data_IF_579580050066
#
_entry.id   IF_579580050066
#
_cell.length_a   1.000
_cell.length_b   1.000
_cell.length_c   1.000
_cell.angle_alpha   90.00
_cell.angle_beta   90.00
_cell.angle_gamma   90.00
#
_symmetry.space_group_name_H-M   'P 1'
#
loop_
_entity.id
_entity.type
_entity.pdbx_description
1 polymer ?
#
# COMPACT_ATOMS: atom_id res chain seq x y z
N UNK A 1 21.05 22.08 -31.57
CA UNK A 1 21.90 21.67 -30.17
C UNK A 1 22.10 22.86 -29.38
N UNK A 2 22.41 23.97 -30.06
CA UNK A 2 22.76 25.08 -29.02
C UNK A 2 21.56 26.23 -28.77
N UNK A 3 20.50 26.14 -29.14
CA UNK A 3 18.95 26.50 -28.82
C UNK A 3 18.56 25.62 -27.63
N UNK A 4 18.73 24.44 -27.94
CA UNK A 4 18.28 23.41 -27.07
C UNK A 4 18.93 23.51 -25.66
N UNK A 5 20.06 23.80 -25.52
CA UNK A 5 21.27 24.17 -24.32
C UNK A 5 20.55 25.27 -23.73
N UNK A 6 20.25 26.26 -24.49
CA UNK A 6 19.89 27.34 -23.76
C UNK A 6 18.57 27.93 -23.23
N UNK A 7 17.44 27.09 -24.18
CA UNK A 7 16.32 26.87 -23.59
C UNK A 7 16.26 25.82 -22.06
N UNK A 8 16.89 24.67 -22.17
CA UNK A 8 17.31 23.74 -20.59
C UNK A 8 17.92 24.83 -19.79
N UNK A 9 18.93 25.70 -19.72
CA UNK A 9 18.94 26.51 -19.19
C UNK A 9 18.26 27.73 -18.43
N UNK A 10 17.66 27.99 -19.18
CA UNK A 10 16.45 29.51 -18.90
C UNK A 10 15.45 28.44 -17.75
N UNK A 11 14.90 27.21 -18.45
CA UNK A 11 13.84 26.53 -17.55
C UNK A 11 14.62 26.36 -15.91
N UNK A 12 15.67 25.58 -16.29
CA UNK A 12 16.24 25.55 -14.71
C UNK A 12 16.79 26.70 -14.02
N UNK A 13 17.02 28.06 -14.32
CA UNK A 13 17.13 29.05 -13.90
C UNK A 13 15.51 29.89 -13.08
N UNK A 14 14.16 29.65 -13.71
CA UNK A 14 13.18 30.07 -13.79
C UNK A 14 12.66 28.71 -12.59
N UNK A 15 12.65 27.82 -12.36
CA UNK A 15 13.01 26.57 -11.45
C UNK A 15 13.38 27.02 -10.13
N UNK A 16 14.60 27.29 -10.25
CA UNK A 16 15.38 27.90 -9.19
C UNK A 16 15.27 29.10 -8.43
N UNK A 17 14.27 29.97 -9.26
CA UNK A 17 13.90 31.23 -8.71
C UNK A 17 12.70 30.89 -8.09
N UNK A 18 12.06 30.49 -8.58
CA UNK A 18 10.67 29.51 -7.57
C UNK A 18 10.55 28.61 -6.50
N UNK A 19 12.03 28.18 -6.61
CA UNK A 19 11.73 26.59 -5.15
C UNK A 19 12.77 26.97 -4.52
N UNK A 20 13.71 27.92 -5.04
CA UNK A 20 15.08 27.96 -4.66
C UNK A 20 16.45 27.21 -5.19
N UNK A 21 17.92 27.67 -5.36
CA UNK A 21 18.72 26.60 -6.61
C UNK A 21 19.42 25.25 -5.94
N UNK A 22 19.13 25.19 -4.53
CA UNK A 22 19.34 24.11 -3.74
C UNK A 22 18.37 22.86 -3.68
N UNK A 23 17.02 23.35 -4.34
CA UNK A 23 16.19 22.14 -4.32
C UNK A 23 15.86 22.11 -5.88
N UNK A 24 16.69 22.56 -6.97
CA UNK A 24 16.79 21.95 -8.36
C UNK A 24 18.19 21.32 -8.71
N UNK A 25 17.72 19.91 -8.13
CA UNK A 25 19.09 18.98 -8.21
C UNK A 25 19.41 18.39 -9.81
N UNK A 26 20.76 18.68 -10.28
CA UNK A 26 21.31 18.23 -11.06
C UNK A 26 21.96 17.20 -11.16
N UNK A 27 22.47 16.22 -12.40
CA UNK A 27 23.87 15.86 -12.56
C UNK A 27 24.49 14.46 -11.22
N UNK A 28 24.91 14.79 -10.96
CA UNK A 28 25.03 13.83 -9.34
C UNK A 28 24.27 13.34 -8.90
N UNK A 29 24.27 14.93 -8.15
CA UNK A 29 22.77 14.97 -6.91
C UNK A 29 21.49 14.11 -7.00
N UNK A 30 21.27 13.73 -8.77
CA UNK A 30 19.67 13.59 -8.74
C UNK A 30 20.21 11.79 -8.61
N UNK A 31 21.28 11.41 -7.99
CA UNK A 31 21.57 9.10 -8.09
C UNK A 31 20.65 8.66 -7.76
N UNK A 32 20.33 9.54 -6.51
CA UNK A 32 18.99 8.47 -5.53
C UNK A 32 17.59 8.07 -6.47
N UNK A 33 17.50 8.96 -7.87
CA UNK A 33 15.97 9.14 -8.24
C UNK A 33 16.34 8.41 -9.83
N UNK A 34 17.79 8.30 -9.63
CA UNK A 34 18.15 7.61 -11.39
C UNK A 34 18.01 5.84 -11.22
N UNK A 35 17.23 5.24 -10.29
CA UNK A 35 17.27 3.42 -10.46
C UNK A 35 15.93 3.62 -9.77
N UNK A 36 15.01 2.77 -10.30
CA UNK A 36 13.86 2.17 -9.42
C UNK A 36 13.87 1.40 -8.32
N UNK A 37 12.80 0.50 -7.98
CA UNK A 37 13.22 -0.12 -6.45
C UNK A 37 13.51 -1.54 -6.93
N UNK A 38 13.06 -1.48 -8.20
CA UNK A 38 13.25 -3.21 -8.91
C UNK A 38 15.15 -3.11 -9.33
N UNK A 39 15.36 -2.26 -9.95
CA UNK A 39 16.64 -1.99 -10.44
C UNK A 39 16.57 -2.07 -12.23
N UNK A 40 15.33 -2.57 -12.50
CA UNK A 40 15.01 -2.54 -14.13
C UNK A 40 14.97 -1.58 -15.00
N UNK A 41 14.53 -0.89 -14.76
CA UNK A 41 14.62 1.10 -14.84
C UNK A 41 15.93 1.38 -14.92
N UNK A 42 16.11 2.22 -15.18
CA UNK A 42 17.34 3.47 -15.63
C UNK A 42 16.67 4.93 -15.87
N UNK A 43 16.90 5.54 -15.03
CA UNK A 43 16.08 6.99 -14.86
C UNK A 43 17.11 8.05 -15.16
N UNK A 44 16.90 8.79 -16.05
CA UNK A 44 18.24 10.24 -16.21
C UNK A 44 17.09 11.46 -16.38
N UNK A 45 17.14 11.92 -15.37
CA UNK A 45 16.07 13.15 -15.61
C UNK A 45 17.09 14.17 -15.64
N UNK A 46 16.81 15.54 -16.16
CA UNK A 46 17.25 16.30 -16.65
C UNK A 46 17.71 17.30 -15.42
N UNK A 47 16.65 17.07 -14.21
CA UNK A 47 16.47 17.62 -12.91
C UNK A 47 15.38 17.09 -12.08
N UNK A 48 15.72 17.01 -10.87
CA UNK A 48 15.07 16.74 -9.46
C UNK A 48 14.68 17.77 -8.72
N UNK A 49 13.12 18.22 -9.00
CA UNK A 49 12.62 19.44 -8.59
C UNK A 49 12.35 18.80 -7.08
N UNK A 50 12.26 19.70 -5.78
CA UNK A 50 11.86 19.52 -4.63
C UNK A 50 11.19 20.39 -3.70
N UNK A 51 9.76 20.58 -4.15
CA UNK A 51 9.08 21.74 -3.40
C UNK A 51 8.99 21.18 -2.22
N UNK A 52 8.80 21.85 -1.37
CA UNK A 52 8.36 22.55 0.23
C UNK A 52 6.26 22.64 0.32
N UNK A 53 6.23 22.52 -0.61
CA UNK A 53 4.70 23.33 -0.66
C UNK A 53 3.66 23.09 -1.76
N UNK A 54 2.39 23.21 -1.44
CA UNK A 54 1.70 23.17 -2.89
C UNK A 54 1.44 24.39 -3.49
N UNK A 55 1.91 25.61 -3.13
CA UNK A 55 2.65 26.96 -4.31
C UNK A 55 3.61 26.69 -4.96
N UNK A 56 4.83 26.14 -4.37
CA UNK A 56 5.59 25.56 -5.29
C UNK A 56 5.46 24.57 -6.30
N UNK A 57 4.70 23.18 -5.68
CA UNK A 57 4.30 22.57 -6.82
C UNK A 57 3.51 23.46 -7.93
N UNK A 58 2.73 24.23 -7.95
CA UNK A 58 2.02 25.48 -8.79
C UNK A 58 3.16 25.72 -9.26
N UNK A 59 3.78 26.52 -9.04
CA UNK A 59 4.92 27.51 -9.71
C UNK A 59 5.37 26.35 -10.73
N UNK A 60 5.98 25.24 -10.14
CA UNK A 60 6.84 24.04 -11.10
C UNK A 60 5.67 23.62 -12.36
N UNK A 61 4.50 23.37 -11.95
CA UNK A 61 4.03 22.78 -12.87
C UNK A 61 3.64 23.43 -13.80
N UNK A 62 3.07 24.91 -13.60
CA UNK A 62 3.76 26.17 -14.49
C UNK A 62 4.35 26.43 -15.61
N UNK A 63 5.77 26.36 -14.89
CA UNK A 63 6.65 27.05 -15.51
C UNK A 63 6.88 26.17 -16.98
N UNK A 64 6.81 24.57 -16.33
CA UNK A 64 7.09 23.13 -17.25
C UNK A 64 5.83 22.85 -18.03
N UNK A 65 4.53 23.81 -17.72
CA UNK A 65 3.61 23.33 -19.09
C UNK A 65 3.47 24.76 -19.92
N UNK A 66 4.10 25.64 -19.55
CA UNK A 66 4.52 26.95 -20.35
C UNK A 66 5.46 26.92 -21.51
N UNK A 67 6.58 25.77 -20.82
CA UNK A 67 8.08 25.68 -21.58
C UNK A 67 8.02 24.26 -21.96
N UNK A 68 6.88 23.42 -22.38
CA UNK A 68 6.19 22.26 -22.50
C UNK A 68 7.36 21.13 -22.22
N UNK A 69 7.47 21.11 -21.18
CA UNK A 69 8.43 20.11 -20.62
C UNK A 69 7.95 19.15 -19.72
N UNK A 70 7.85 17.71 -20.28
CA UNK A 70 7.41 16.81 -19.08
C UNK A 70 7.73 16.56 -17.93
N UNK A 71 6.95 16.06 -17.12
CA UNK A 71 7.38 16.18 -15.38
C UNK A 71 6.68 14.77 -15.02
N UNK A 72 7.11 13.87 -13.97
CA UNK A 72 7.14 13.06 -13.75
C UNK A 72 6.81 13.13 -12.35
N UNK A 73 6.07 13.05 -11.83
CA UNK A 73 6.33 13.04 -9.80
C UNK A 73 6.49 11.90 -9.43
N UNK A 74 7.28 11.74 -8.54
CA UNK A 74 7.77 10.94 -7.47
C UNK A 74 7.63 11.09 -5.77
N UNK A 75 7.16 10.19 -5.82
CA UNK A 75 7.35 9.47 -3.95
C UNK A 75 8.53 9.48 -3.42
N UNK A 76 7.79 7.90 -2.75
CA UNK A 76 8.95 7.20 -2.27
C UNK A 76 9.71 6.17 -3.21
N UNK A 77 9.72 6.23 -4.63
CA UNK A 77 9.75 5.54 -5.49
C UNK A 77 9.78 3.97 -5.09
N UNK A 78 8.51 3.41 -4.57
CA UNK A 78 8.53 1.78 -4.40
C UNK A 78 7.58 0.99 -5.17
N UNK A 79 7.34 1.80 -6.37
CA UNK A 79 6.75 0.65 -7.30
C UNK A 79 7.31 -0.20 -7.94
N UNK A 80 6.70 -0.99 -8.37
CA UNK A 80 7.21 -2.30 -9.85
C UNK A 80 7.33 -2.17 -10.85
N UNK A 81 6.71 -0.87 -11.48
CA UNK A 81 5.79 -1.19 -12.88
C UNK A 81 6.50 -0.43 -13.90
N UNK A 82 7.62 0.47 -13.05
CA UNK A 82 8.51 1.55 -13.84
C UNK A 82 8.21 2.89 -14.12
N UNK A 83 6.61 3.02 -13.58
CA UNK A 83 5.52 4.30 -13.65
C UNK A 83 6.86 5.35 -13.64
N UNK A 84 7.62 5.80 -12.83
CA UNK A 84 8.63 6.82 -12.57
C UNK A 84 9.54 6.47 -13.61
N UNK A 85 9.61 6.24 -14.38
CA UNK A 85 10.84 5.97 -16.00
C UNK A 85 11.20 7.27 -16.54
N UNK A 86 11.93 8.08 -16.77
CA UNK A 86 11.98 9.21 -17.15
C UNK A 86 13.43 8.97 -17.60
N UNK A 87 13.07 9.94 -19.03
CA UNK A 87 14.81 10.15 -19.64
C UNK A 87 14.52 12.23 -20.57
N UNK A 88 15.40 12.79 -19.81
CA UNK A 88 15.79 14.07 -20.29
C UNK A 88 14.31 14.80 -19.41
N UNK A 89 13.43 14.22 -19.15
CA UNK A 89 12.36 15.28 -18.03
C UNK A 89 12.48 15.80 -16.98
N UNK A 90 11.94 16.84 -16.43
CA UNK A 90 11.83 16.87 -14.91
C UNK A 90 11.18 15.60 -14.37
N UNK A 91 11.83 15.73 -12.99
CA UNK A 91 11.50 14.69 -11.93
C UNK A 91 11.02 16.09 -11.18
N UNK A 92 9.69 15.66 -9.92
CA UNK A 92 9.09 16.30 -9.17
C UNK A 92 8.84 15.27 -7.98
N UNK A 93 9.79 15.73 -7.16
CA UNK A 93 9.90 15.03 -5.58
C UNK A 93 9.19 15.38 -4.29
N UNK A 94 8.14 14.86 -4.16
CA UNK A 94 7.28 14.97 -2.75
C UNK A 94 7.53 14.92 -1.30
N UNK A 95 9.26 14.51 -1.40
CA UNK A 95 9.87 14.23 -0.25
C UNK A 95 10.17 15.37 1.33
N UNK A 96 9.97 16.83 0.37
CA UNK A 96 10.17 17.29 1.54
C UNK A 96 8.28 18.27 2.35
N UNK A 97 7.55 17.54 1.42
CA UNK A 97 6.39 17.29 1.78
C UNK A 97 5.85 16.68 2.51
N UNK A 98 6.25 17.05 3.63
CA UNK A 98 6.53 15.44 4.51
C UNK A 98 5.52 15.41 6.28
N UNK A 99 4.68 16.36 6.18
CA UNK A 99 4.20 17.22 7.60
C UNK A 99 2.49 15.86 7.97
N UNK A 100 3.09 15.96 9.04
CA UNK A 100 0.77 15.58 9.52
C UNK A 100 0.33 17.13 10.13
N UNK A 101 -0.46 17.40 8.93
CA UNK A 101 -1.14 19.34 8.98
C UNK A 101 -2.43 19.10 10.27
N UNK A 102 -2.91 17.76 10.26
CA UNK A 102 -3.93 17.39 11.46
C UNK A 102 -4.11 16.27 11.74
N UNK A 103 -5.13 16.51 13.34
CA UNK A 103 -5.41 14.76 13.52
C UNK A 103 -6.33 15.02 14.26
N UNK A 104 -7.80 14.35 13.69
CA UNK A 104 -8.88 14.35 14.76
C UNK A 104 -9.22 13.10 14.96
N UNK A 105 -8.83 12.64 16.27
CA UNK A 105 -9.33 11.44 16.85
C UNK A 105 -10.62 11.01 17.19
N UNK A 106 -11.43 12.37 17.48
CA UNK A 106 -12.99 11.74 17.21
C UNK A 106 -13.59 11.61 16.12
N UNK A 107 -13.07 12.34 15.33
CA UNK A 107 -13.79 12.38 13.83
C UNK A 107 -12.81 11.36 12.87
N UNK A 108 -11.95 10.37 13.80
CA UNK A 108 -11.03 9.81 12.82
C UNK A 108 -10.66 10.03 11.48
N UNK A 109 -10.27 11.28 11.57
CA UNK A 109 -9.16 11.62 10.19
C UNK A 109 -8.12 12.14 10.33
N UNK A 110 -7.23 11.83 9.34
CA UNK A 110 -5.70 13.13 9.72
C UNK A 110 -5.39 13.54 8.06
N UNK A 111 -5.48 14.80 8.90
CA UNK A 111 -4.45 15.37 7.30
C UNK A 111 -3.12 15.18 7.09
N UNK A 112 -2.83 15.28 6.12
CA UNK A 112 -0.87 14.87 5.64
C UNK A 112 -0.77 15.40 4.39
N UNK A 113 0.52 15.79 4.11
CA UNK A 113 1.02 16.29 3.08
C UNK A 113 1.56 14.78 2.53
N UNK A 114 1.52 15.03 0.94
CA UNK A 114 2.14 13.72 -0.04
C UNK A 114 3.16 13.16 0.15
N UNK A 115 4.31 13.99 0.75
CA UNK A 115 5.79 13.07 1.03
C UNK A 115 5.66 12.47 2.57
N UNK A 116 4.24 12.11 3.55
CA UNK A 116 4.56 11.58 4.90
C UNK A 116 4.94 10.11 4.15
N UNK A 117 5.41 9.62 4.92
CA UNK A 117 5.75 8.09 5.13
C UNK A 117 4.70 7.45 5.79
N UNK A 118 4.33 6.12 4.84
CA UNK A 118 3.52 5.18 5.49
C UNK A 118 3.36 5.19 7.23
N UNK A 119 4.99 4.84 7.63
CA UNK A 119 5.20 4.26 9.08
C UNK A 119 4.73 5.76 9.92
N UNK A 120 4.92 7.63 9.45
CA UNK A 120 4.34 7.76 10.39
C UNK A 120 3.43 7.94 10.31
N UNK A 121 2.33 7.90 9.62
CA UNK A 121 0.75 7.56 9.70
C UNK A 121 0.39 6.86 10.88
N UNK A 122 0.77 5.53 10.31
CA UNK A 122 0.64 4.51 11.49
C UNK A 122 1.12 4.81 12.65
N UNK A 123 2.18 5.16 12.91
CA UNK A 123 2.86 5.70 14.13
C UNK A 123 1.94 6.75 15.01
N UNK A 124 0.85 8.02 14.23
CA UNK A 124 0.49 8.84 14.57
C UNK A 124 -1.17 8.32 14.97
N UNK A 125 -1.57 7.58 14.42
CA UNK A 125 -2.60 6.73 14.48
C UNK A 125 -2.53 6.14 15.95
N UNK A 126 -1.63 5.44 15.95
CA UNK A 126 -1.52 4.20 16.87
C UNK A 126 -1.89 4.84 18.27
N UNK A 127 -0.92 6.11 18.74
CA UNK A 127 -0.56 7.16 19.59
C UNK A 127 -3.01 7.46 19.81
N UNK A 128 -3.09 7.13 19.53
CA UNK A 128 -4.58 7.00 19.82
C UNK A 128 -5.55 6.01 19.85
N UNK A 129 -5.09 4.45 19.93
CA UNK A 129 -5.53 3.68 19.27
C UNK A 129 -6.68 3.10 18.04
N UNK A 130 -6.29 3.73 17.28
CA UNK A 130 -6.68 4.05 15.86
C UNK A 130 -5.05 3.53 14.74
N UNK A 131 -6.07 3.33 13.74
CA UNK A 131 -5.01 2.38 12.47
C UNK A 131 -5.64 3.48 11.57
N UNK A 132 -4.50 3.45 10.29
CA UNK A 132 -4.32 3.47 8.86
C UNK A 132 -4.50 2.03 8.66
N UNK A 133 -5.27 1.32 8.01
CA UNK A 133 -5.39 0.17 7.48
C UNK A 133 -4.68 -0.49 6.10
N UNK A 134 -3.88 0.89 5.59
CA UNK A 134 -2.86 0.60 3.97
C UNK A 134 -1.78 0.00 5.24
N UNK A 135 -1.21 -1.16 4.45
CA UNK A 135 -0.19 -1.98 5.42
C UNK A 135 0.72 -3.01 3.93
N UNK A 136 1.69 -2.76 3.69
CA UNK A 136 2.41 -3.57 2.99
C UNK A 136 3.62 -3.17 2.82
N UNK A 137 4.97 -4.58 2.46
CA UNK A 137 6.21 -4.30 2.59
C UNK A 137 6.90 -3.07 2.54
N UNK A 138 6.98 -1.87 1.86
CA UNK A 138 7.36 -0.93 1.89
C UNK A 138 6.94 -0.22 2.94
N UNK A 139 5.78 -0.11 3.80
CA UNK A 139 5.76 0.94 4.33
C UNK A 139 6.48 1.68 5.23
N UNK A 140 7.84 1.79 5.42
CA UNK A 140 8.47 1.98 5.75
C UNK A 140 9.53 3.44 5.21
N UNK A 141 8.99 3.12 3.84
CA UNK A 141 9.95 4.30 2.67
C UNK A 141 8.64 4.68 1.72
N UNK A 142 7.43 3.83 1.59
CA UNK A 142 6.39 4.50 0.62
C UNK A 142 5.59 5.76 1.39
N UNK A 143 5.09 6.62 0.30
CA UNK A 143 4.67 8.26 0.98
C UNK A 143 3.61 7.94 0.47
N UNK A 144 2.68 8.26 1.08
CA UNK A 144 0.99 8.47 0.98
C UNK A 144 0.50 9.15 -0.14
N UNK A 145 1.40 10.30 -1.10
CA UNK A 145 0.96 10.35 -2.43
C UNK A 145 1.12 9.42 -3.72
N UNK A 146 2.37 8.90 -3.77
CA UNK A 146 2.26 7.20 -4.02
C UNK A 146 1.10 6.46 -3.98
N UNK A 147 0.73 6.35 -3.03
CA UNK A 147 -0.23 5.46 -2.42
C UNK A 147 -1.57 5.23 -2.77
N UNK A 148 -1.62 7.16 -2.66
CA UNK A 148 -3.17 7.32 -3.77
C UNK A 148 -2.71 7.70 -5.31
N UNK A 149 -1.87 8.04 -5.69
CA UNK A 149 -1.37 8.00 -7.31
C UNK A 149 -1.87 6.54 -7.80
N UNK A 150 -1.23 5.46 -7.00
CA UNK A 150 -1.40 4.00 -7.92
C UNK A 150 -2.78 3.40 -7.20
N UNK A 151 -3.54 4.35 -6.33
CA UNK A 151 -4.51 3.78 -5.63
C UNK A 151 -3.77 2.19 -4.92
N UNK A 152 -2.92 2.40 -4.27
CA UNK A 152 -2.48 1.06 -3.98
C UNK A 152 -3.83 0.19 -2.81
N UNK A 153 -3.35 -1.30 -3.10
CA UNK A 153 -3.93 -2.21 -2.69
C UNK A 153 -2.79 -2.59 -1.15
N UNK A 154 -3.26 -3.21 0.10
CA UNK A 154 -2.47 -3.73 0.94
C UNK A 154 -3.18 -5.32 1.63
N UNK A 155 -2.44 -5.75 2.83
CA UNK A 155 -3.18 -7.20 3.08
C UNK A 155 -4.47 -6.79 3.58
N UNK A 156 -4.77 -6.00 3.79
CA UNK A 156 -5.79 -5.51 4.75
C UNK A 156 -7.25 -4.82 3.98
N UNK A 157 -7.28 -4.96 2.57
CA UNK A 157 -7.91 -4.64 1.43
C UNK A 157 -9.93 -5.19 1.83
N UNK A 158 -9.74 -6.31 2.20
CA UNK A 158 -10.66 -7.43 2.58
C UNK A 158 -11.91 -6.80 3.48
N UNK A 159 -11.06 -5.84 4.01
CA UNK A 159 -12.21 -5.17 5.37
C UNK A 159 -12.52 -3.91 5.35
N UNK A 160 -10.94 -3.03 4.57
CA UNK A 160 -11.19 -1.31 4.88
C UNK A 160 -11.05 -1.07 3.33
N UNK A 161 -11.00 -1.67 2.07
CA UNK A 161 -10.81 -1.15 0.92
C UNK A 161 -9.16 -0.83 0.07
N UNK A 162 -9.13 -0.52 -0.87
CA UNK A 162 -8.27 0.48 -1.17
C UNK A 162 -7.77 1.72 -0.52
N UNK A 163 -6.67 2.16 -0.72
CA UNK A 163 -6.17 3.63 -0.09
C UNK A 163 -7.51 5.19 -1.10
N UNK A 164 -8.22 4.66 -2.33
CA UNK A 164 -9.20 5.48 -2.51
C UNK A 164 -10.42 5.38 -1.31
N UNK A 165 -10.81 3.76 -0.79
CA UNK A 165 -11.70 3.71 -0.08
C UNK A 165 -11.21 4.53 1.28
N UNK A 166 -10.00 4.87 1.79
CA UNK A 166 -9.14 4.94 2.77
C UNK A 166 -9.17 6.96 2.61
N UNK A 167 -9.56 7.56 1.74
CA UNK A 167 -9.54 8.94 1.69
C UNK A 167 -10.74 9.86 1.05
N UNK A 168 -10.47 11.03 2.13
CA UNK A 168 -11.85 11.65 2.66
C UNK A 168 -12.02 12.99 1.25
N UNK A 169 -10.34 13.15 1.49
CA UNK A 169 -10.16 14.48 0.14
C UNK A 169 -8.66 14.58 0.15
N UNK A 170 -8.63 15.79 -1.29
CA UNK A 170 -7.07 15.68 -2.02
C UNK A 170 -6.98 16.92 -1.82
N UNK A 171 -5.84 17.29 -2.16
CA UNK A 171 -5.47 18.65 -2.75
C UNK A 171 -4.60 18.10 -3.77
N UNK A 172 -4.88 19.08 -4.66
CA UNK A 172 -4.39 18.11 -6.09
C UNK A 172 -3.85 19.65 -7.07
N UNK A 173 -2.53 19.59 -7.43
CA UNK A 173 -2.38 20.44 -8.90
C UNK A 173 -2.37 19.99 -10.28
N UNK A 174 -2.93 20.81 -10.80
CA UNK A 174 -3.57 20.38 -12.33
C UNK A 174 -1.82 21.20 -12.99
N UNK A 175 -2.03 20.25 -14.05
CA UNK A 175 -0.11 20.40 -15.04
C UNK A 175 -0.34 22.23 -15.29
N UNK A 176 -1.55 22.70 -15.61
CA UNK A 176 -1.50 24.10 -16.03
C UNK A 176 -0.90 24.95 -14.56
N UNK A 177 -0.60 24.20 -13.42
CA UNK A 177 -0.41 25.58 -12.09
C UNK A 177 -1.69 25.62 -11.43
N UNK A 178 -3.16 25.61 -11.57
CA UNK A 178 -4.22 25.31 -11.34
C UNK A 178 -4.00 24.53 -9.66
N UNK A 179 -4.66 25.08 -8.74
CA UNK A 179 -4.77 24.18 -7.40
C UNK A 179 -5.93 23.57 -6.88
N UNK A 180 -6.53 22.98 -6.82
CA UNK A 180 -7.80 22.16 -7.14
C UNK A 180 -7.98 21.19 -5.04
N UNK A 181 -8.80 22.18 -4.73
CA UNK A 181 -8.88 22.17 -3.22
C UNK A 181 -10.09 20.83 -2.88
N UNK A 182 -10.10 20.01 -2.70
CA UNK A 182 -11.07 19.16 -2.50
C UNK A 182 -10.75 18.32 -1.27
N UNK A 183 -10.11 18.74 0.02
CA UNK A 183 -10.25 18.41 1.13
C UNK A 183 -11.26 18.61 1.89
N UNK A 184 -12.10 17.50 1.75
CA UNK A 184 -12.95 16.95 2.44
C UNK A 184 -12.83 16.24 3.74
N UNK A 185 -13.81 16.54 4.76
CA UNK A 185 -13.40 15.66 5.96
C UNK A 185 -14.89 14.95 6.40
N UNK A 186 -15.84 14.85 5.41
CA UNK A 186 -17.35 14.13 5.76
C UNK A 186 -16.99 13.15 5.51
N UNK A 187 -17.45 12.08 6.15
CA UNK A 187 -17.65 10.30 6.39
C UNK A 187 -18.75 10.44 5.14
N UNK A 188 -19.79 11.46 4.88
CA UNK A 188 -21.02 11.20 3.95
C UNK A 188 -20.80 12.70 3.36
N UNK A 189 -20.66 12.14 2.03
CA UNK A 189 -20.38 13.29 0.68
C UNK A 189 -20.71 13.14 0.14
N UNK A 190 -22.22 13.69 -0.13
CA UNK A 190 -23.40 13.56 -1.88
C UNK A 190 -23.14 14.80 -2.68
N UNK A 191 -22.26 15.74 -2.43
CA UNK A 191 -22.15 17.10 -3.25
C UNK A 191 -21.61 17.07 -4.70
N UNK A 192 -22.26 17.03 -5.69
CA UNK A 192 -21.40 16.89 -6.72
C UNK A 192 -20.47 15.89 -7.10
N UNK A 193 -19.81 16.08 -8.24
CA UNK A 193 -18.69 15.21 -8.61
C UNK A 193 -17.96 14.96 -7.78
N UNK A 194 -17.48 13.17 -7.58
CA UNK A 194 -16.50 12.61 -6.65
C UNK A 194 -14.91 13.15 -7.27
N UNK A 195 -14.77 14.13 -7.57
CA UNK A 195 -13.15 14.15 -8.30
C UNK A 195 -11.92 13.49 -7.84
N UNK A 196 -12.37 13.63 -6.53
CA UNK A 196 -10.98 12.63 -6.00
C UNK A 196 -10.91 11.79 -6.68
N UNK A 197 -11.88 10.52 -6.75
CA UNK A 197 -11.95 9.55 -7.67
C UNK A 197 -11.21 9.33 -8.42
N UNK A 198 -11.13 10.40 -9.59
CA UNK A 198 -10.58 10.76 -10.89
C UNK A 198 -8.81 10.87 -10.71
N UNK A 199 -8.82 11.46 -9.40
CA UNK A 199 -7.40 11.60 -9.07
C UNK A 199 -6.27 10.34 -8.25
N UNK A 200 -7.07 9.82 -7.86
CA UNK A 200 -6.53 8.56 -7.18
C UNK A 200 -6.81 7.71 -8.20
N UNK A 201 -5.33 7.01 -7.99
CA UNK A 201 -4.93 5.85 -9.36
C UNK A 201 -4.89 6.47 -10.71
N UNK A 202 -4.76 7.95 -10.91
CA UNK A 202 -4.23 8.25 -11.94
C UNK A 202 -2.86 8.74 -12.24
N UNK A 203 -2.29 7.94 -11.42
CA UNK A 203 -0.51 7.77 -11.63
C UNK A 203 0.23 9.29 -12.05
N UNK A 204 -0.63 10.08 -11.61
CA UNK A 204 0.27 11.38 -11.48
C UNK A 204 -0.08 12.18 -13.39
N UNK A 205 -0.82 11.04 -13.48
CA UNK A 205 -1.63 11.85 -15.67
C UNK A 205 -2.25 13.03 -15.35
N UNK A 206 -2.92 13.30 -14.38
CA UNK A 206 -3.93 14.11 -14.20
C UNK A 206 -4.06 15.43 -13.24
N UNK A 207 -2.63 15.41 -12.41
CA UNK A 207 -2.31 16.24 -11.87
C UNK A 207 -1.26 15.25 -10.43
N UNK A 208 -0.95 16.49 -9.41
CA UNK A 208 0.07 16.46 -8.67
C UNK A 208 -0.75 16.50 -7.05
N UNK A 209 -1.14 15.10 -6.42
CA UNK A 209 -1.16 14.89 -5.30
C UNK A 209 -0.26 15.52 -4.21
N UNK A 210 -0.51 16.78 -3.58
CA UNK A 210 0.32 17.25 -2.43
C UNK A 210 -0.45 17.46 -1.16
N UNK A 211 -1.37 17.08 -0.86
CA UNK A 211 -2.35 16.91 0.64
C UNK A 211 -3.33 15.82 0.34
N UNK A 212 -3.62 14.88 1.62
CA UNK A 212 -4.92 14.60 2.07
C UNK A 212 -5.60 14.13 2.56
N UNK A 213 -6.68 13.99 3.22
CA UNK A 213 -7.22 13.70 4.26
C UNK A 213 -8.13 11.95 4.46
N UNK A 214 -7.35 11.59 5.28
CA UNK A 214 -7.35 10.16 5.09
C UNK A 214 -8.39 9.73 6.36
N UNK A 215 -8.89 8.40 6.25
CA UNK A 215 -9.82 7.62 7.26
C UNK A 215 -9.03 6.72 8.13
N UNK A 216 -9.26 6.94 9.59
CA UNK A 216 -8.44 6.18 10.48
C UNK A 216 -9.57 5.23 10.81
N UNK A 217 -9.47 4.28 11.41
CA UNK A 217 -10.11 3.05 11.50
C UNK A 217 -9.86 2.70 13.59
N UNK A 218 -10.89 2.27 14.39
CA UNK A 218 -10.31 1.97 15.33
C UNK A 218 -9.65 0.86 15.41
N UNK A 219 -8.69 0.78 15.87
CA UNK A 219 -7.16 -0.71 16.14
C UNK A 219 -8.13 -1.76 16.44
N UNK A 220 -7.98 -2.85 16.04
CA UNK A 220 -8.10 -4.35 16.35
C UNK A 220 -7.57 -4.72 18.00
N UNK A 221 -7.84 -4.80 18.83
CA UNK A 221 -7.99 -5.17 20.50
C UNK A 221 -7.52 -6.56 20.99
N UNK A 222 -7.98 -7.19 19.54
CA UNK A 222 -7.55 -8.76 19.55
C UNK A 222 -7.38 -9.07 18.07
N UNK A 223 -6.71 -10.31 18.16
CA UNK A 223 -6.37 -10.82 16.71
C UNK A 223 -6.18 -12.71 16.99
N UNK A 224 -7.49 -13.05 15.95
CA UNK A 224 -7.54 -14.16 15.85
C UNK A 224 -6.46 -14.52 14.40
N UNK A 225 -5.46 -15.44 14.19
CA UNK A 225 -4.64 -15.56 13.04
C UNK A 225 -3.96 -17.11 12.69
N UNK A 226 -4.60 -17.81 11.96
CA UNK A 226 -4.29 -18.84 11.59
C UNK A 226 -3.31 -19.39 9.86
N UNK A 227 -3.04 -20.50 10.00
CA UNK A 227 -2.03 -21.17 8.49
C UNK A 227 -3.34 -22.32 8.77
N UNK A 228 -3.99 -22.18 7.54
CA UNK A 228 -4.84 -23.16 7.03
C UNK A 228 -4.66 -24.21 5.76
N UNK A 229 -4.70 -25.30 5.58
CA UNK A 229 -4.60 -26.15 4.57
C UNK A 229 -6.25 -26.31 4.00
N UNK A 230 -6.24 -26.15 2.44
CA UNK A 230 -7.65 -26.83 2.19
C UNK A 230 -7.20 -27.94 1.05
N UNK A 231 -7.78 -28.25 0.05
CA UNK A 231 -8.29 -29.24 -0.84
C UNK A 231 -7.82 -28.43 -1.86
N UNK A 232 -8.12 -27.36 -2.22
CA UNK A 232 -8.55 -26.68 -3.04
C UNK A 232 -8.26 -25.27 -3.23
N UNK A 233 -7.99 -24.53 -4.17
CA UNK A 233 -8.81 -23.12 -4.29
C UNK A 233 -10.13 -22.82 -3.95
N UNK A 234 -10.61 -23.59 -4.55
CA UNK A 234 -12.44 -23.03 -4.46
C UNK A 234 -12.98 -23.39 -3.07
N UNK A 235 -11.87 -24.69 -2.32
CA UNK A 235 -12.20 -24.80 -0.88
C UNK A 235 -11.71 -23.42 0.12
N UNK A 236 -10.46 -22.63 -0.65
CA UNK A 236 -10.45 -21.97 0.17
C UNK A 236 -11.25 -20.31 0.16
N UNK A 237 -11.79 -19.99 -1.26
CA UNK A 237 -12.98 -19.24 -1.15
C UNK A 237 -14.15 -19.50 -0.35
N UNK A 238 -14.58 -21.13 -0.18
CA UNK A 238 -15.40 -21.40 0.38
C UNK A 238 -14.69 -20.92 1.84
N UNK A 239 -13.96 -21.27 2.62
CA UNK A 239 -13.34 -20.78 3.96
C UNK A 239 -13.09 -19.49 4.11
N UNK A 240 -13.41 -18.21 3.25
CA UNK A 240 -13.07 -16.92 3.23
C UNK A 240 -14.29 -16.80 3.77
N UNK A 241 -15.62 -17.53 2.82
CA UNK A 241 -16.67 -16.99 2.94
C UNK A 241 -17.17 -17.24 4.30
N UNK A 242 -17.26 -18.81 4.61
CA UNK A 242 -17.47 -19.10 6.02
C UNK A 242 -16.56 -18.17 7.02
N UNK A 243 -15.58 -17.75 7.28
CA UNK A 243 -15.06 -16.83 8.39
C UNK A 243 -15.57 -15.83 8.47
N UNK A 244 -15.66 -14.98 7.43
CA UNK A 244 -16.28 -13.76 7.02
C UNK A 244 -17.91 -13.60 7.50
N UNK A 245 -18.69 -14.47 7.12
CA UNK A 245 -19.88 -14.90 8.03
C UNK A 245 -19.85 -15.10 9.51
N UNK A 246 -19.03 -15.83 9.81
CA UNK A 246 -18.91 -16.13 11.41
C UNK A 246 -18.02 -15.20 12.17
N UNK A 247 -17.51 -13.99 11.33
CA UNK A 247 -16.87 -12.99 12.03
C UNK A 247 -17.09 -11.66 11.90
N UNK A 248 -18.65 -11.88 11.11
CA UNK A 248 -19.65 -11.00 10.61
C UNK A 248 -18.63 -9.39 9.89
N UNK A 249 -17.63 -10.52 9.31
CA UNK A 249 -16.67 -9.43 8.24
C UNK A 249 -16.03 -8.98 8.40
N UNK A 250 -15.15 -9.24 9.68
CA UNK A 250 -14.03 -8.81 10.57
C UNK A 250 -12.65 -9.58 9.90
N UNK A 251 -12.64 -10.71 8.68
CA UNK A 251 -11.57 -10.29 8.06
C UNK A 251 -10.30 -9.60 7.44
N UNK A 252 -9.35 -9.51 8.11
CA UNK A 252 -8.62 -8.30 7.84
C UNK A 252 -7.43 -8.74 6.91
N UNK A 253 -6.94 -10.12 6.71
CA UNK A 253 -6.34 -10.90 5.64
C UNK A 253 -6.24 -12.11 5.48
N UNK A 254 -6.39 -12.30 4.12
CA UNK A 254 -6.44 -13.80 3.58
C UNK A 254 -5.48 -14.20 2.56
N UNK A 255 -4.40 -14.61 2.54
CA UNK A 255 -3.07 -14.70 1.98
C UNK A 255 -2.94 -15.99 1.28
N UNK A 256 -3.05 -16.26 0.12
CA UNK A 256 -2.68 -17.54 -0.26
C UNK A 256 -0.97 -17.97 -0.50
N UNK A 257 -0.36 -19.04 -0.25
CA UNK A 257 0.34 -19.35 -0.25
C UNK A 257 0.64 -20.60 -0.99
N UNK A 258 0.89 -20.90 -2.41
CA UNK A 258 1.48 -22.32 -2.83
C UNK A 258 2.60 -23.08 -1.92
N UNK A 259 2.42 -24.50 -2.40
CA UNK A 259 3.60 -25.02 -2.02
C UNK A 259 4.88 -24.83 -2.53
N UNK A 260 5.15 -24.17 -3.55
CA UNK A 260 6.34 -23.67 -4.00
C UNK A 260 6.46 -22.49 -3.58
N UNK A 261 5.98 -21.93 -2.87
CA UNK A 261 5.91 -20.11 -2.35
C UNK A 261 6.48 -21.18 -0.80
N UNK A 262 6.04 -21.69 -0.13
CA UNK A 262 6.35 -22.35 1.05
C UNK A 262 7.80 -23.01 0.65
N UNK A 263 8.21 -24.23 0.02
CA UNK A 263 9.45 -24.54 -0.66
C UNK A 263 10.55 -23.38 -0.60
N UNK A 264 10.21 -22.45 -1.06
CA UNK A 264 11.66 -20.88 -1.40
C UNK A 264 11.38 -20.58 -0.21
N UNK A 265 10.38 -20.53 0.62
CA UNK A 265 10.48 -19.36 1.65
C UNK A 265 11.93 -20.72 2.61
N UNK A 266 11.36 -22.10 2.72
CA UNK A 266 12.27 -22.72 3.77
C UNK A 266 13.76 -22.98 3.13
N UNK A 267 13.92 -22.52 1.73
CA UNK A 267 15.40 -22.72 1.32
C UNK A 267 15.78 -21.36 1.47
N UNK A 268 15.83 -20.09 1.66
CA UNK A 268 15.76 -18.88 1.25
C UNK A 268 15.79 -17.95 2.74
N UNK A 269 14.67 -18.01 3.36
CA UNK A 269 14.89 -17.45 5.16
C UNK A 269 15.57 -18.54 6.27
N UNK A 270 16.64 -17.79 6.35
CA UNK A 270 17.44 -18.75 7.99
C UNK A 270 16.25 -18.87 8.81
N UNK A 271 16.37 -19.81 9.30
CA UNK A 271 15.51 -20.17 10.49
C UNK A 271 14.23 -20.53 10.24
N UNK A 272 13.71 -20.37 8.77
CA UNK A 272 12.42 -20.47 8.50
C UNK A 272 12.08 -22.23 8.72
N UNK A 273 10.50 -22.04 9.26
CA UNK A 273 10.03 -23.34 9.50
C UNK A 273 8.59 -23.88 8.83
N UNK A 274 8.20 -25.02 8.65
CA UNK A 274 7.13 -25.28 7.94
C UNK A 274 5.69 -24.76 8.44
N UNK A 275 4.32 -24.61 8.34
CA UNK A 275 3.86 -23.92 8.64
C UNK A 275 2.90 -25.34 9.06
N UNK A 276 2.90 -26.77 8.75
CA UNK A 276 2.65 -27.77 9.44
C UNK A 276 3.70 -29.00 9.41
N UNK A 277 3.23 -30.17 10.27
CA UNK A 277 4.05 -31.41 10.28
C UNK A 277 4.13 -31.97 8.61
N UNK A 278 3.14 -31.83 7.72
CA UNK A 278 2.72 -32.28 6.63
C UNK A 278 2.95 -30.91 5.53
N UNK A 279 3.50 -31.10 4.18
CA UNK A 279 3.47 -29.98 3.21
C UNK A 279 2.22 -30.35 2.48
N UNK A 280 1.44 -29.33 2.22
CA UNK A 280 -0.01 -29.01 1.59
C UNK A 280 0.08 -28.03 0.05
N UNK A 281 -0.43 -28.29 -0.85
CA UNK A 281 -0.36 -27.73 -2.19
C UNK A 281 -1.02 -26.14 -1.79
N UNK A 282 -2.11 -26.28 -1.45
CA UNK A 282 -3.09 -25.22 -0.76
C UNK A 282 -2.50 -24.47 0.40
N UNK A 283 -2.05 -23.59 0.71
CA UNK A 283 -2.02 -22.78 2.20
C UNK A 283 -2.29 -21.50 1.83
N UNK A 284 -2.94 -21.07 2.85
CA UNK A 284 -3.29 -20.01 3.22
C UNK A 284 -3.53 -19.36 4.61
N UNK A 285 -2.96 -18.19 4.41
CA UNK A 285 -3.18 -17.21 6.28
C UNK A 285 -4.55 -16.77 6.46
N UNK A 286 -5.34 -16.94 7.38
CA UNK A 286 -5.95 -15.95 7.54
C UNK A 286 -5.72 -15.08 9.14
N UNK A 287 -6.13 -13.80 8.75
CA UNK A 287 -6.14 -12.72 9.91
C UNK A 287 -7.71 -12.17 10.52
N UNK A 288 -8.41 -12.32 11.73
CA UNK A 288 -9.36 -12.04 11.58
C UNK A 288 -9.11 -10.96 13.26
N UNK A 289 -9.82 -9.23 12.92
CA UNK A 289 -9.35 -8.42 13.76
C UNK A 289 -10.76 -7.49 15.00
N UNK A 290 -10.47 -8.33 16.18
CA UNK A 290 -11.90 -8.12 17.32
C UNK A 290 -12.08 -6.40 17.52
N UNK A 291 -12.39 -5.53 17.04
CA UNK A 291 -12.53 -3.97 17.38
C UNK A 291 -13.74 -4.12 19.03
N UNK A 292 -14.34 -5.15 18.92
CA UNK A 292 -15.66 -4.92 20.00
C UNK A 292 -14.98 -5.25 21.34
N UNK A 293 -15.14 -4.64 22.61
CA UNK A 293 -14.90 -5.66 23.60
C UNK A 293 -15.21 -7.04 23.56
N UNK A 294 -16.58 -7.46 23.70
CA UNK A 294 -16.99 -8.46 23.66
C UNK A 294 -15.99 -9.75 23.17
N UNK A 295 -15.94 -9.28 22.09
CA UNK A 295 -15.43 -10.28 21.22
C UNK A 295 -13.25 -10.45 21.56
N UNK A 296 -13.13 -9.72 22.04
CA UNK A 296 -11.12 -9.35 22.15
C UNK A 296 -11.10 -9.23 23.73
N UNK A 297 -12.08 -9.64 25.00
CA UNK A 297 -11.53 -8.95 26.19
C UNK A 297 -11.46 -10.82 26.48
N UNK A 298 -10.53 -11.75 27.08
CA UNK A 298 -10.11 -13.14 27.64
C UNK A 298 -11.62 -13.10 28.58
N UNK A 299 -12.10 -14.22 28.75
CA UNK A 299 -13.24 -14.98 29.11
C UNK A 299 -12.29 -15.44 30.66
N UNK A 300 -13.34 -15.87 31.70
CA UNK A 300 -13.10 -15.85 33.15
C UNK A 300 -11.67 -17.00 32.83
N UNK A 301 -11.98 -18.09 31.88
CA UNK A 301 -11.08 -19.00 31.59
C UNK A 301 -9.70 -18.61 31.05
N UNK A 302 -9.80 -17.69 30.53
CA UNK A 302 -8.44 -16.73 29.56
C UNK A 302 -8.45 -17.13 28.08
N UNK A 303 -9.35 -17.72 27.97
CA UNK A 303 -10.07 -17.59 26.54
C UNK A 303 -10.36 -16.29 25.42
N UNK A 304 -9.87 -15.76 24.61
CA UNK A 304 -9.92 -14.62 24.17
C UNK A 304 -11.10 -15.08 22.55
N UNK A 305 -12.60 -14.55 23.05
CA UNK A 305 -13.63 -14.77 22.26
C UNK A 305 -13.41 -15.29 20.69
N UNK A 306 -12.82 -14.04 20.33
CA UNK A 306 -12.15 -14.25 18.72
C UNK A 306 -11.14 -14.82 18.27
N UNK A 307 -10.59 -15.81 19.03
CA UNK A 307 -9.71 -16.73 18.54
C UNK A 307 -10.60 -18.19 18.55
N UNK A 308 -11.03 -18.07 19.66
CA UNK A 308 -12.15 -19.20 20.11
C UNK A 308 -13.07 -19.83 18.89
N UNK A 309 -13.83 -18.33 18.01
CA UNK A 309 -14.74 -18.65 17.48
C UNK A 309 -14.18 -19.06 15.95
N UNK A 310 -12.60 -18.50 16.06
CA UNK A 310 -12.00 -18.70 14.37
C UNK A 310 -11.75 -20.34 15.01
N UNK A 311 -10.97 -20.73 15.83
CA UNK A 311 -11.04 -22.36 15.99
C UNK A 311 -12.31 -22.91 15.65
N UNK A 312 -13.32 -22.92 16.26
CA UNK A 312 -14.61 -23.22 16.27
C UNK A 312 -14.61 -23.40 14.55
N UNK A 313 -14.87 -22.26 13.86
CA UNK A 313 -15.12 -22.20 12.74
C UNK A 313 -13.94 -23.29 11.87
N UNK A 314 -13.18 -23.26 12.09
CA UNK A 314 -11.68 -23.76 11.12
C UNK A 314 -12.27 -25.93 11.92
N UNK A 315 -12.84 -25.79 13.08
CA UNK A 315 -13.24 -26.90 13.63
C UNK A 315 -14.33 -27.61 12.96
N UNK A 316 -15.40 -27.04 12.51
CA UNK A 316 -16.35 -27.47 11.83
C UNK A 316 -16.41 -28.14 10.56
N UNK A 317 -15.41 -26.44 9.53
CA UNK A 317 -15.08 -26.73 7.68
C UNK A 317 -13.75 -28.15 7.97
N UNK A 318 -13.02 -28.87 9.28
CA UNK A 318 -12.02 -29.69 9.47
C UNK A 318 -13.37 -31.18 9.06
N UNK A 319 -14.26 -31.31 10.08
CA UNK A 319 -15.05 -32.13 10.42
C UNK A 319 -15.73 -32.43 8.69
N UNK A 320 -15.98 -31.35 7.71
CA UNK A 320 -16.62 -31.56 6.77
C UNK A 320 -16.07 -31.43 5.55
N UNK A 321 -14.55 -31.90 5.42
CA UNK A 321 -13.54 -32.13 4.81
C UNK A 321 -13.12 -31.04 4.11
N UNK A 322 -13.19 -29.32 4.35
CA UNK A 322 -13.24 -27.96 3.63
C UNK A 322 -11.61 -27.27 4.11
N UNK A 323 -11.33 -28.47 5.24
CA UNK A 323 -9.85 -28.34 5.64
C UNK A 323 -9.43 -29.08 5.95
N UNK A 324 -7.64 -29.34 5.99
CA UNK A 324 -7.11 -30.62 5.65
C UNK A 324 -6.39 -30.46 7.08
N UNK A 325 -6.24 -28.83 7.36
CA UNK A 325 -4.74 -28.90 8.58
C UNK A 325 -5.26 -27.36 9.39
N UNK A 326 -5.07 -27.19 10.10
CA UNK A 326 -5.23 -26.07 10.49
C UNK A 326 -4.06 -25.59 11.57
N UNK A 327 -3.31 -24.58 11.88
CA UNK A 327 -2.68 -23.66 13.26
C UNK A 327 -2.91 -22.41 13.79
N UNK A 328 -3.99 -22.23 14.33
CA UNK A 328 -4.41 -21.07 15.15
C UNK A 328 -3.33 -20.74 16.14
N UNK A 329 -2.75 -19.16 15.85
CA UNK A 329 -1.55 -18.50 16.54
C UNK A 329 -2.07 -18.68 17.72
N UNK A 330 -1.66 -18.78 19.39
CA UNK A 330 -2.26 -18.62 20.80
C UNK A 330 -1.30 -17.75 21.25
N UNK A 331 -0.31 -16.80 20.63
CA UNK A 331 0.11 -16.13 21.19
C UNK A 331 0.96 -15.17 19.71
N UNK A 332 1.62 -13.69 20.24
CA UNK A 332 2.09 -12.83 19.41
C UNK A 332 3.17 -13.43 18.53
N UNK A 333 4.33 -13.60 19.31
CA UNK A 333 5.28 -14.59 18.68
C UNK A 333 4.97 -16.03 17.41
N UNK A 334 3.87 -16.20 17.54
CA UNK A 334 3.39 -16.83 16.35
C UNK A 334 2.81 -16.55 15.28
N UNK A 335 2.13 -15.48 15.70
CA UNK A 335 1.09 -14.66 15.10
C UNK A 335 2.47 -13.88 13.93
N UNK A 336 3.21 -13.03 14.89
CA UNK A 336 4.51 -12.80 14.41
C UNK A 336 5.47 -13.48 12.75
N UNK A 337 5.47 -15.22 13.50
CA UNK A 337 6.05 -15.65 12.55
C UNK A 337 5.41 -15.76 11.63
N UNK A 338 3.82 -15.92 11.53
CA UNK A 338 3.10 -16.29 10.18
C UNK A 338 2.82 -15.09 9.30
N UNK A 339 2.80 -14.10 9.85
CA UNK A 339 3.40 -12.53 9.12
C UNK A 339 4.43 -12.33 8.53
N UNK A 340 5.84 -12.63 9.23
CA UNK A 340 7.03 -12.97 8.71
C UNK A 340 7.17 -13.55 7.57
N UNK A 341 6.34 -15.28 7.45
CA UNK A 341 6.16 -15.72 6.09
C UNK A 341 5.68 -15.00 5.20
N UNK A 342 4.74 -14.25 5.14
CA UNK A 342 4.30 -13.63 3.83
C UNK A 342 4.67 -12.39 3.65
N UNK A 343 4.95 -11.71 4.79
CA UNK A 343 6.09 -10.70 4.27
C UNK A 343 7.44 -10.94 3.21
N UNK A 344 8.05 -12.12 3.99
CA UNK A 344 9.07 -12.15 2.91
C UNK A 344 8.91 -12.23 1.68
N UNK A 345 8.07 -12.65 0.63
CA UNK A 345 7.58 -12.49 -0.57
C UNK A 345 8.24 -11.59 -1.48
N UNK A 346 8.86 -10.43 -0.90
CA UNK A 346 9.81 -9.47 -1.67
C UNK A 346 11.03 -9.86 -2.06
N UNK A 347 11.43 -10.84 -0.71
CA UNK A 347 13.11 -11.31 -0.60
C UNK A 347 13.13 -12.62 -1.24
N UNK A 348 12.12 -13.36 -1.34
CA UNK A 348 12.06 -15.09 -2.06
C UNK A 348 11.58 -15.15 -3.72
N UNK A 349 10.54 -13.70 -4.38
CA UNK A 349 10.30 -13.89 -5.78
C UNK A 349 11.20 -12.82 -6.42
N UNK A 350 11.72 -11.88 -6.04
CA UNK A 350 12.80 -10.96 -6.13
C UNK A 350 14.13 -11.95 -6.79
N UNK A 351 14.33 -12.68 -7.88
CA UNK A 351 15.53 -13.10 -8.34
C UNK A 351 15.79 -12.34 -9.81
N UNK A 352 17.35 -11.58 -9.50
CA UNK A 352 17.35 -10.52 -10.14
C UNK A 352 17.71 -11.71 -11.54
N UNK A 353 16.90 -10.91 -12.99
CA UNK A 353 17.19 -11.47 -14.57
C UNK A 353 16.60 -12.78 -14.27
N UNK A 354 15.56 -13.34 -13.50
CA UNK A 354 14.74 -14.54 -13.70
C UNK A 354 13.25 -14.69 -13.32
N UNK A 355 13.00 -13.74 -12.85
CA UNK A 355 11.22 -13.75 -12.46
C UNK A 355 10.47 -12.54 -13.29
N UNK A 356 9.57 -12.77 -14.05
CA UNK A 356 8.42 -11.72 -14.61
C UNK A 356 7.35 -11.79 -13.51
N UNK A 357 7.70 -10.04 -12.97
CA UNK A 357 6.65 -10.36 -11.82
C UNK A 357 5.39 -9.69 -12.57
N UNK A 358 4.22 -10.17 -12.62
CA UNK A 358 2.93 -9.93 -13.00
C UNK A 358 1.89 -10.02 -11.73
N UNK A 359 1.18 -8.56 -11.82
CA UNK A 359 0.00 -7.98 -11.00
C UNK A 359 -1.10 -8.16 -11.42
N UNK A 360 -2.14 -9.29 -11.12
CA UNK A 360 -3.35 -9.38 -11.89
C UNK A 360 -4.67 -9.58 -11.55
N UNK A 361 -5.61 -8.81 -11.33
CA UNK A 361 -6.52 -8.69 -10.88
C UNK A 361 -8.04 -9.73 -11.28
N UNK A 362 -8.58 -10.67 -10.94
CA UNK A 362 -9.73 -11.38 -11.17
C UNK A 362 -10.77 -11.21 -10.55
N UNK A 363 -12.59 -12.01 -10.67
CA UNK A 363 -13.29 -12.32 -10.25
C UNK A 363 -13.28 -13.17 -9.31
N UNK A 364 -13.20 -12.93 -8.32
CA UNK A 364 -13.05 -14.07 -7.01
C UNK A 364 -13.48 -15.96 -7.56
N UNK A 365 -14.60 -15.76 -8.61
CA UNK A 365 -15.00 -16.96 -9.03
C UNK A 365 -13.93 -17.30 -9.71
N UNK A 366 -13.22 -16.67 -10.45
CA UNK A 366 -12.14 -17.03 -11.60
C UNK A 366 -10.82 -17.07 -11.50
N UNK A 367 -10.46 -17.17 -9.74
CA UNK A 367 -9.12 -17.41 -9.27
C UNK A 367 -8.54 -18.61 -9.55
N UNK A 368 -9.66 -19.67 -9.12
CA UNK A 368 -9.16 -21.12 -9.51
C UNK A 368 -8.73 -21.28 -10.71
N UNK A 369 -10.17 -20.96 -11.94
CA UNK A 369 -9.37 -21.40 -12.90
C UNK A 369 -8.20 -20.74 -13.70
N UNK A 370 -7.91 -19.20 -13.13
CA UNK A 370 -6.63 -18.81 -14.09
C UNK A 370 -5.69 -19.56 -13.28
N UNK A 371 -5.38 -19.78 -12.07
CA UNK A 371 -4.07 -19.97 -11.34
C UNK A 371 -3.97 -21.37 -12.05
N UNK A 372 -4.83 -22.75 -12.67
CA UNK A 372 -4.72 -23.58 -13.27
C UNK A 372 -4.46 -23.36 -14.71
N UNK A 373 -4.60 -22.20 -15.21
CA UNK A 373 -4.06 -21.87 -16.84
C UNK A 373 -2.97 -21.49 -16.55
N UNK A 374 -1.74 -20.94 -15.97
CA UNK A 374 -1.02 -20.13 -15.43
C UNK A 374 0.24 -21.08 -14.90
N UNK A 375 -0.02 -22.30 -13.96
CA UNK A 375 1.00 -23.13 -13.52
C UNK A 375 1.10 -24.82 -14.27
#
# INVERSE_FOLDING_TARGET
>A
LSELKGTTMTILNDLADAIGQEHVLTGNDTKKWCVDWTGDYTLAPLAVLRPANTAEVAAILKIANDAKTPIIPVSGNTGLTGATSNVGGLMLSVDRMNKVRSMDPDARSIIVEAGVVLSSIHEAADAHDLIFPLTFGAKGTAMIGGALSTNAGGSNVLRYGNTRDLCLGVEVVLADGRIMNIMCELHKDNSGYNLKHLMIGAEGTLGVITAAVLKLHRKPRAYATAMVAVPSIEDGLSLLNTVQDASGGAVEAFEYMPRSYINRHLERVEGARQPFDEAYDVNVMIEVGATAPKDATPTDTGEVPVVAQLEETLAAMFEDGRVIDAVVAQNDAQRTEMWARREAAGQILFDPGIAVNTDIAVPLSKVGPVLREIT
#
